data_IF_953042835694
#
_entry.id   IF_953042835694
#
_cell.length_a   1.000
_cell.length_b   1.000
_cell.length_c   1.000
_cell.angle_alpha   90.00
_cell.angle_beta   90.00
_cell.angle_gamma   90.00
#
_symmetry.space_group_name_H-M   'P 1'
#
loop_
_entity.id
_entity.type
_entity.pdbx_description
1 polymer ?
#
# COMPACT_ATOMS: atom_id res chain seq x y z
N UNK A 1 -25.27 7.39 -1.89
CA UNK A 1 -24.74 8.15 -1.77
C UNK A 1 -22.79 8.07 -1.23
N UNK A 2 -21.98 8.34 -1.76
CA UNK A 2 -20.42 8.02 -2.15
C UNK A 2 -20.10 8.15 -0.88
N UNK A 3 -20.55 8.72 0.36
CA UNK A 3 -19.82 8.79 1.94
C UNK A 3 -19.92 7.53 2.80
N UNK A 4 -20.39 6.59 1.92
CA UNK A 4 -20.51 5.22 3.01
C UNK A 4 -19.22 4.15 1.68
N UNK A 5 -19.48 4.39 0.95
CA UNK A 5 -18.09 3.45 0.90
C UNK A 5 -16.52 2.97 0.67
N UNK A 6 -16.42 2.50 1.29
CA UNK A 6 -15.08 2.13 1.75
C UNK A 6 -14.15 2.58 0.28
N UNK A 7 -12.99 2.95 0.44
CA UNK A 7 -11.58 3.45 -0.35
C UNK A 7 -11.04 1.95 -0.52
N UNK A 8 -9.96 1.84 -1.46
CA UNK A 8 -9.09 1.39 -1.62
C UNK A 8 -7.61 2.23 -2.36
N UNK A 9 -6.48 1.91 -1.20
CA UNK A 9 -5.49 2.58 -2.22
C UNK A 9 -4.88 1.31 -2.36
N UNK A 10 -4.16 1.50 -4.22
CA UNK A 10 -3.29 0.53 -4.37
C UNK A 10 -1.55 0.88 -4.06
N UNK A 11 -1.22 0.41 -3.59
CA UNK A 11 0.25 0.47 -3.56
C UNK A 11 1.27 -0.21 -4.28
N UNK A 12 2.35 -0.16 -4.82
CA UNK A 12 3.59 -0.83 -5.28
C UNK A 12 4.63 -0.16 -4.90
N UNK A 13 5.15 -1.26 -4.23
CA UNK A 13 6.32 -1.28 -3.06
C UNK A 13 7.51 -1.51 -4.42
N UNK A 14 8.50 -0.51 -4.61
CA UNK A 14 9.91 -0.87 -4.80
C UNK A 14 10.92 -0.70 -4.52
N UNK A 15 12.17 -0.87 -4.66
CA UNK A 15 13.65 -0.51 -3.83
C UNK A 15 13.26 0.33 -3.19
N UNK A 16 13.33 1.73 -3.36
CA UNK A 16 13.82 3.28 -3.16
C UNK A 16 12.35 3.92 -2.58
N UNK A 17 11.14 3.30 -3.10
CA UNK A 17 10.28 4.28 -2.80
C UNK A 17 8.79 3.26 -3.08
N UNK A 18 7.60 3.91 -2.81
CA UNK A 18 5.81 3.32 -2.84
C UNK A 18 5.87 4.41 -4.46
N UNK A 19 4.91 3.75 -5.20
CA UNK A 19 3.88 4.19 -5.96
C UNK A 19 2.71 4.17 -5.57
N UNK A 20 1.44 5.13 -5.09
CA UNK A 20 -0.01 4.84 -4.75
C UNK A 20 -0.75 5.72 -4.96
N UNK A 21 -1.98 4.80 -5.18
CA UNK A 21 -3.16 5.89 -6.20
C UNK A 21 -4.69 5.16 -5.56
N UNK A 22 -5.13 6.34 -5.45
CA UNK A 22 -6.59 5.70 -4.82
C UNK A 22 -7.55 4.68 -6.13
N UNK A 23 -7.85 3.64 -5.47
CA UNK A 23 -8.85 2.90 -6.98
C UNK A 23 -9.59 3.62 -6.99
N UNK A 24 -10.29 3.95 -8.54
CA UNK A 24 -10.93 4.94 -8.89
C UNK A 24 -10.51 5.96 -9.19
N UNK A 25 -9.61 6.68 -8.51
CA UNK A 25 -9.16 7.94 -8.79
C UNK A 25 -8.14 8.28 -9.76
N UNK A 26 -8.03 9.65 -10.01
CA UNK A 26 -7.27 10.45 -10.80
C UNK A 26 -5.98 11.14 -10.19
N UNK A 27 -5.48 10.70 -9.28
CA UNK A 27 -4.20 10.91 -8.71
C UNK A 27 -3.44 9.94 -8.30
N UNK A 28 -2.39 9.51 -8.81
CA UNK A 28 -0.86 8.88 -8.50
C UNK A 28 -0.23 9.53 -7.61
N UNK A 29 0.86 8.97 -6.57
CA UNK A 29 1.84 10.01 -5.96
C UNK A 29 2.88 9.12 -5.67
N UNK A 30 3.98 9.86 -5.83
CA UNK A 30 5.11 8.65 -5.50
C UNK A 30 5.88 9.25 -4.30
N UNK A 31 6.22 8.70 -3.53
CA UNK A 31 6.76 8.53 -1.83
C UNK A 31 8.22 7.99 -1.88
N UNK A 32 9.11 8.65 -1.50
CA UNK A 32 10.76 8.14 -1.75
C UNK A 32 10.58 7.67 0.01
N UNK A 33 11.48 6.20 0.02
CA UNK A 33 11.51 5.73 1.12
C UNK A 33 12.62 4.61 1.27
N UNK A 34 14.32 5.52 1.35
CA UNK A 34 15.43 4.74 1.26
C UNK A 34 15.83 3.77 2.11
N UNK A 35 14.71 3.50 3.04
CA UNK A 35 14.91 2.10 4.01
C UNK A 35 14.21 1.10 3.24
N UNK A 36 13.60 0.84 1.89
CA UNK A 36 13.44 -0.01 1.11
C UNK A 36 14.37 -0.58 0.63
N UNK A 37 15.78 0.44 0.25
CA UNK A 37 16.68 -0.13 -0.64
C UNK A 37 18.05 -0.36 0.01
N UNK A 38 18.38 -0.42 0.91
CA UNK A 38 19.44 -0.75 2.08
C UNK A 38 18.98 -1.87 2.86
N UNK A 39 18.44 -2.63 1.67
CA UNK A 39 18.27 -4.43 2.57
C UNK A 39 19.84 -5.24 2.19
N UNK A 40 20.12 -5.22 3.62
CA UNK A 40 21.54 -6.12 4.17
C UNK A 40 21.32 -7.23 4.43
N UNK A 41 19.85 -7.59 4.16
CA UNK A 41 19.35 -9.27 4.80
C UNK A 41 17.51 -9.08 4.98
N UNK A 42 17.31 -9.85 5.45
CA UNK A 42 15.71 -10.08 5.97
C UNK A 42 15.13 -8.48 6.60
N UNK A 43 14.40 -8.11 6.28
CA UNK A 43 13.74 -6.77 7.10
C UNK A 43 13.55 -7.64 8.30
N UNK A 44 13.88 -6.66 9.21
CA UNK A 44 13.39 -6.90 10.48
C UNK A 44 12.46 -5.65 11.63
N UNK A 45 12.95 -4.45 11.00
CA UNK A 45 12.58 -3.66 11.12
C UNK A 45 11.72 -2.74 10.63
N UNK A 46 9.98 -2.44 10.50
CA UNK A 46 9.14 -2.00 9.90
C UNK A 46 8.92 -0.84 9.91
N UNK A 47 9.67 -0.05 11.23
CA UNK A 47 9.20 1.37 12.16
C UNK A 47 9.58 2.48 10.89
N UNK A 48 9.82 1.83 9.86
CA UNK A 48 10.70 3.08 8.98
C UNK A 48 9.60 3.45 7.97
N UNK A 49 8.83 2.11 7.72
CA UNK A 49 7.52 2.14 6.92
C UNK A 49 6.95 3.15 7.42
N UNK A 50 5.93 2.63 8.53
CA UNK A 50 4.81 3.68 8.96
C UNK A 50 4.37 4.92 8.82
N UNK A 51 5.64 6.18 9.13
CA UNK A 51 5.48 7.32 8.71
C UNK A 51 5.16 7.36 7.36
N UNK A 52 6.31 6.96 6.32
CA UNK A 52 5.67 6.70 4.66
C UNK A 52 4.35 6.11 4.74
N UNK A 53 4.03 5.56 4.93
CA UNK A 53 2.61 4.49 4.63
C UNK A 53 1.22 5.64 5.42
N UNK A 54 2.11 6.23 6.47
CA UNK A 54 0.64 7.17 6.86
C UNK A 54 0.60 8.60 6.22
N UNK A 55 1.68 9.11 5.19
CA UNK A 55 1.41 10.12 5.00
C UNK A 55 0.89 10.06 3.25
N UNK A 56 1.36 8.84 3.20
CA UNK A 56 0.71 8.02 1.51
C UNK A 56 -0.80 7.80 2.14
N UNK A 57 -1.16 7.32 3.11
CA UNK A 57 -2.82 7.24 3.42
C UNK A 57 -3.96 8.26 3.63
N UNK A 58 -3.17 9.20 4.13
CA UNK A 58 -3.74 10.36 4.51
C UNK A 58 -3.78 11.44 3.42
N UNK A 59 -2.80 11.55 2.56
CA UNK A 59 -2.62 12.36 1.41
C UNK A 59 -3.80 11.93 0.14
N UNK A 60 -4.20 10.45 0.23
CA UNK A 60 -5.02 9.78 -0.96
C UNK A 60 -6.25 9.44 -0.27
N UNK A 61 -6.60 10.00 0.97
CA UNK A 61 -7.53 9.95 1.63
C UNK A 61 -8.81 11.40 1.72
N UNK A 62 -8.95 11.67 0.38
CA UNK A 62 -9.41 12.82 0.43
C UNK A 62 -10.96 13.03 0.77
N UNK A 63 -10.88 14.02 1.80
CA UNK A 63 -12.39 14.56 2.28
C UNK A 63 -12.39 13.55 3.84
N UNK A 64 -13.92 13.78 4.26
CA UNK A 64 -14.49 13.03 5.86
C UNK A 64 -15.21 12.23 5.24
N UNK A 65 -14.05 10.84 5.40
CA UNK A 65 -14.70 9.58 4.86
C UNK A 65 -14.63 8.92 6.79
N UNK A 66 -15.81 8.38 6.93
CA UNK A 66 -16.11 7.89 8.84
C UNK A 66 -15.21 6.78 8.50
N UNK A 67 -15.20 6.07 7.13
CA UNK A 67 -14.53 4.14 7.31
C UNK A 67 -13.11 4.94 6.79
N UNK A 68 -12.18 3.99 7.35
CA UNK A 68 -11.10 3.95 7.18
C UNK A 68 -10.61 3.24 5.67
N UNK A 69 -9.28 3.07 4.64
CA UNK A 69 -10.01 2.72 3.99
C UNK A 69 -9.00 1.26 3.94
N UNK A 70 -9.25 0.47 2.74
CA UNK A 70 -8.65 -0.88 2.77
C UNK A 70 -7.05 -0.32 1.74
N UNK A 71 -5.80 -0.77 2.27
CA UNK A 71 -4.90 -0.95 1.02
C UNK A 71 -4.55 -2.25 0.74
N UNK A 72 -3.98 -2.10 -0.70
CA UNK A 72 -3.21 -3.18 -1.58
C UNK A 72 -1.91 -2.94 -1.20
N UNK A 73 -0.96 -3.69 -0.66
CA UNK A 73 0.16 -3.64 -0.98
C UNK A 73 1.21 -4.97 -2.10
N UNK A 74 1.51 -4.21 -3.32
CA UNK A 74 1.83 -4.63 -4.23
C UNK A 74 3.12 -4.88 -4.58
N UNK A 75 4.23 -6.31 -4.51
CA UNK A 75 5.48 -6.66 -4.55
C UNK A 75 5.65 -7.42 -5.81
N UNK A 76 6.42 -6.81 -7.02
CA UNK A 76 6.46 -7.57 -8.00
C UNK A 76 7.94 -8.32 -7.14
N UNK A 77 7.53 -10.06 -7.31
CA UNK A 77 8.75 -10.65 -6.83
C UNK A 77 10.15 -10.74 -7.35
N UNK A 78 10.16 -10.17 -8.73
CA UNK A 78 11.50 -10.14 -9.76
C UNK A 78 12.01 -8.67 -9.40
N UNK A 79 11.45 -7.68 -9.19
CA UNK A 79 12.11 -6.47 -8.59
C UNK A 79 12.46 -6.29 -7.26
N UNK A 80 11.30 -7.03 -6.37
CA UNK A 80 11.14 -6.88 -5.08
C UNK A 80 11.29 -8.23 -4.09
N UNK A 81 11.95 -8.97 -4.13
CA UNK A 81 11.60 -10.24 -3.99
C UNK A 81 11.61 -10.31 -1.99
N UNK A 82 10.73 -10.67 -1.90
CA UNK A 82 10.35 -10.56 -0.29
C UNK A 82 9.65 -11.86 0.06
N UNK A 83 10.21 -12.41 1.22
CA UNK A 83 9.40 -13.29 2.53
C UNK A 83 8.07 -13.21 3.04
N UNK A 84 7.52 -14.38 3.37
CA UNK A 84 6.05 -14.73 4.23
C UNK A 84 6.50 -13.96 5.18
N UNK A 85 7.66 -13.81 6.19
CA UNK A 85 7.79 -13.21 7.30
C UNK A 85 7.53 -11.45 7.26
N UNK A 86 8.20 -11.34 5.75
CA UNK A 86 8.18 -9.63 5.81
C UNK A 86 7.12 -9.23 4.91
N UNK A 87 6.30 -10.02 4.40
CA UNK A 87 5.18 -9.32 4.18
C UNK A 87 3.90 -9.42 5.29
N UNK A 88 4.27 -10.22 5.92
CA UNK A 88 3.11 -9.52 7.59
C UNK A 88 3.73 -8.69 8.45
N UNK A 89 5.28 -8.23 8.27
CA UNK A 89 5.78 -7.00 8.76
C UNK A 89 4.97 -5.95 7.94
N UNK A 90 5.04 -6.00 7.03
CA UNK A 90 4.57 -4.95 6.33
C UNK A 90 2.90 -5.09 6.72
N UNK A 91 2.65 -6.12 6.22
CA UNK A 91 0.99 -5.92 6.72
C UNK A 91 0.35 -5.08 7.95
N UNK A 92 1.05 -5.43 9.07
CA UNK A 92 0.51 -5.74 10.52
C UNK A 92 1.49 -3.63 9.93
N UNK A 93 2.51 -3.13 9.69
CA UNK A 93 2.68 -1.63 9.44
C UNK A 93 2.08 -0.98 8.84
N UNK A 94 1.19 -1.46 7.43
CA UNK A 94 0.26 -0.97 6.63
C UNK A 94 -1.17 -0.41 7.80
N UNK A 95 -1.17 -1.47 8.13
CA UNK A 95 -2.54 -1.19 9.28
C UNK A 95 -2.40 -0.56 10.62
N UNK A 96 -0.98 -0.50 10.86
CA UNK A 96 -0.88 0.59 11.83
C UNK A 96 -0.59 1.96 11.75
N UNK A 97 -1.01 2.53 10.41
CA UNK A 97 -0.68 3.46 9.49
C UNK A 97 -1.69 4.20 8.78
N UNK A 98 -3.03 3.83 9.13
CA UNK A 98 -4.47 4.67 8.84
C UNK A 98 -5.56 3.55 8.27
N UNK A 99 -4.82 2.51 7.40
CA UNK A 99 -6.07 1.59 6.92
C UNK A 99 -6.79 0.64 8.21
N UNK A 100 -7.46 0.07 7.62
CA UNK A 100 -8.45 -1.08 8.58
C UNK A 100 -8.45 -2.26 8.38
N UNK A 101 -7.48 -2.56 6.92
CA UNK A 101 -6.97 -3.76 6.48
C UNK A 101 -6.12 -3.39 5.44
N UNK A 102 -5.14 -5.02 5.04
CA UNK A 102 -4.14 -4.81 4.04
C UNK A 102 -4.11 -6.12 3.43
N UNK A 103 -4.62 -5.92 1.95
CA UNK A 103 -4.47 -7.01 0.95
C UNK A 103 -2.75 -7.04 0.66
N UNK A 104 -2.51 -8.36 0.64
CA UNK A 104 -0.96 -7.97 -0.21
C UNK A 104 -0.81 -9.34 -1.62
N UNK A 105 -0.52 -8.38 -2.13
CA UNK A 105 -0.07 -9.36 -3.71
C UNK A 105 1.61 -9.35 -3.80
N UNK A 106 2.11 -10.42 -4.72
CA UNK A 106 3.10 -10.90 -5.32
C UNK A 106 2.76 -11.65 -6.50
N UNK A 107 2.67 -10.78 -7.31
CA UNK A 107 1.75 -11.05 -8.68
C UNK A 107 3.18 -10.08 -9.68
N UNK A 108 3.72 -10.35 -10.73
CA UNK A 108 4.71 -9.54 -11.52
C UNK A 108 3.55 -8.32 -12.18
N UNK A 109 2.46 -8.84 -12.95
CA UNK A 109 1.41 -8.16 -13.57
C UNK A 109 1.33 -7.26 -12.13
N UNK A 110 1.03 -5.59 -12.29
CA UNK A 110 0.52 -4.82 -12.13
C UNK A 110 -1.30 -4.30 -12.08
N UNK A 111 -2.17 -4.52 -10.89
CA UNK A 111 -3.45 -4.57 -11.15
C UNK A 111 -3.99 -3.39 -11.79
N UNK A 112 -4.91 -3.70 -12.42
CA UNK A 112 -5.54 -2.22 -12.73
C UNK A 112 -7.08 -1.98 -11.90
N UNK A 113 -7.15 -0.53 -12.37
CA UNK A 113 -8.43 -0.06 -11.49
C UNK A 113 -9.08 -1.34 -11.79
N UNK A 114 -10.11 -1.71 -12.87
CA UNK A 114 -11.06 -2.46 -13.43
C UNK A 114 -10.70 -3.47 -12.79
N UNK A 115 -9.74 -4.09 -12.49
CA UNK A 115 -9.69 -5.48 -11.62
C UNK A 115 -9.87 -5.15 -10.27
N UNK A 116 -9.14 -3.82 -9.57
CA UNK A 116 -9.40 -3.97 -8.06
C UNK A 116 -10.95 -3.40 -8.01
N UNK A 117 -11.43 -2.64 -8.90
CA UNK A 117 -13.30 -2.29 -8.32
C UNK A 117 -13.92 -3.40 -8.38
N UNK A 118 -13.29 -4.46 -8.69
CA UNK A 118 -14.26 -5.44 -8.83
C UNK A 118 -14.21 -6.40 -7.55
N UNK A 119 -13.72 -6.40 -6.66
CA UNK A 119 -13.34 -6.35 -5.41
C UNK A 119 -14.16 -5.78 -4.13
N UNK A 120 -14.44 -4.87 -4.26
CA UNK A 120 -16.16 -3.86 -3.82
C UNK A 120 -17.86 -4.61 -3.98
N UNK A 121 -17.67 -5.29 -5.39
CA UNK A 121 -19.07 -6.06 -5.65
C UNK A 121 -18.97 -7.15 -5.02
#
# INVERSE_FOLDING_TARGET
>A
MKMFRRQLIYVQVHQDHFVARLVGGDRTIRRQCHALGHRAGPITDFSAFRPKLKEIFSELTTGFSLLKPWALLHFDPVEYPITKEELAGYQKAAMRSGVSFCFLSTWEQRHEDKDLLEMFK
#
